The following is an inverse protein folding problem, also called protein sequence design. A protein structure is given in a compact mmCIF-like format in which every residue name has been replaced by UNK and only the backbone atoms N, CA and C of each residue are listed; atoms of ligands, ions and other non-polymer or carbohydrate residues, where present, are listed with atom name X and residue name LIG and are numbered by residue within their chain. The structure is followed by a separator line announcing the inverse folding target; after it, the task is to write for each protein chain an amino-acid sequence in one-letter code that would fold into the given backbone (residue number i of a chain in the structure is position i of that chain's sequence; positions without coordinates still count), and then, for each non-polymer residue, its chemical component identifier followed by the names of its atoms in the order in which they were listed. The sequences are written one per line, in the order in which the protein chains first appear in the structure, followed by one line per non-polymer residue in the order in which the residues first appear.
data_IF_208501278802
#
_entry.id   IF_208501278802
#
_cell.length_a   1.000
_cell.length_b   1.000
_cell.length_c   1.000
_cell.angle_alpha   90.00
_cell.angle_beta   90.00
_cell.angle_gamma   90.00
#
_symmetry.space_group_name_H-M   'P 1'
#
loop_
_entity.id
_entity.type
_entity.pdbx_description
1 polymer ?
#
# COMPACT_ATOMS: atom_id res chain seq x y z
N UNK A 1 -4.16 8.08 -64.06
CA UNK A 1 -4.04 6.82 -63.33
C UNK A 1 -4.23 7.41 -61.96
N UNK A 2 -6.10 8.00 -62.11
CA UNK A 2 -6.33 7.59 -60.45
C UNK A 2 -6.86 6.97 -59.22
N UNK A 3 -6.00 6.66 -58.17
CA UNK A 3 -6.35 5.94 -56.81
C UNK A 3 -7.22 6.86 -56.08
N UNK A 4 -8.53 6.65 -56.03
CA UNK A 4 -9.52 7.03 -54.92
C UNK A 4 -8.85 6.23 -53.81
N UNK A 5 -9.12 6.84 -52.82
CA UNK A 5 -8.77 6.40 -51.46
C UNK A 5 -10.32 6.76 -50.77
N UNK A 6 -10.70 5.18 -50.13
CA UNK A 6 -11.77 5.19 -49.84
C UNK A 6 -11.89 5.48 -48.32
N UNK A 7 -12.19 6.51 -48.07
CA UNK A 7 -12.57 6.66 -46.27
C UNK A 7 -13.33 5.67 -45.77
N UNK A 8 -12.86 4.76 -44.98
CA UNK A 8 -13.88 4.00 -43.70
C UNK A 8 -14.41 4.72 -42.94
N UNK A 9 -16.01 4.87 -42.68
CA UNK A 9 -16.59 5.79 -41.60
C UNK A 9 -16.94 4.59 -40.51
N UNK A 10 -16.87 5.04 -39.86
CA UNK A 10 -17.61 4.99 -38.27
C UNK A 10 -18.73 3.86 -38.39
N UNK A 11 -19.26 3.49 -39.30
CA UNK A 11 -20.75 3.37 -39.19
C UNK A 11 -20.51 1.75 -40.17
N UNK A 12 -19.13 1.58 -40.65
CA UNK A 12 -18.74 0.33 -41.67
C UNK A 12 -17.92 -0.64 -40.92
N UNK A 13 -17.44 -0.19 -39.82
CA UNK A 13 -16.50 -1.08 -38.75
C UNK A 13 -17.85 -2.02 -37.79
N UNK A 14 -18.64 -1.13 -37.42
CA UNK A 14 -20.18 -2.16 -36.14
C UNK A 14 -20.93 -3.21 -37.31
N UNK A 15 -20.16 -3.13 -38.60
CA UNK A 15 -21.58 -4.05 -39.63
C UNK A 15 -20.78 -5.50 -39.54
N UNK A 16 -19.25 -5.30 -39.49
CA UNK A 16 -18.51 -7.29 -39.53
C UNK A 16 -18.14 -7.87 -38.57
N UNK A 17 -18.75 -7.19 -37.23
CA UNK A 17 -18.64 -8.02 -36.28
C UNK A 17 -19.46 -9.14 -35.51
N UNK A 18 -20.63 -9.28 -36.17
CA UNK A 18 -21.29 -10.52 -36.58
C UNK A 18 -21.10 -11.16 -37.33
N UNK A 19 -20.42 -12.50 -36.98
CA UNK A 19 -20.78 -13.89 -37.62
C UNK A 19 -19.33 -14.38 -37.46
N UNK A 20 -18.84 -15.07 -35.84
CA UNK A 20 -18.30 -16.24 -36.14
C UNK A 20 -18.62 -17.08 -34.28
N UNK A 21 -19.16 -18.17 -34.33
CA UNK A 21 -19.37 -19.06 -32.86
C UNK A 21 -17.58 -19.67 -32.41
N UNK A 22 -16.94 -18.53 -31.82
CA UNK A 22 -15.93 -19.31 -31.08
C UNK A 22 -16.12 -19.44 -29.55
N UNK A 23 -16.12 -20.89 -28.86
CA UNK A 23 -16.54 -21.19 -27.33
C UNK A 23 -15.59 -20.40 -26.86
N UNK A 24 -15.85 -19.38 -26.10
CA UNK A 24 -15.43 -18.62 -25.00
C UNK A 24 -15.38 -19.70 -24.13
N UNK A 25 -14.18 -19.64 -23.01
CA UNK A 25 -14.23 -20.67 -22.13
C UNK A 25 -14.69 -19.81 -21.12
N UNK A 26 -15.74 -19.26 -20.55
CA UNK A 26 -15.80 -18.21 -19.13
C UNK A 26 -14.92 -18.34 -18.19
N UNK A 27 -13.91 -17.40 -18.28
CA UNK A 27 -13.69 -16.96 -17.07
C UNK A 27 -14.01 -16.59 -15.80
N UNK A 28 -14.12 -16.88 -14.73
CA UNK A 28 -15.37 -16.66 -13.33
C UNK A 28 -15.21 -15.26 -13.71
N UNK A 29 -16.17 -14.12 -14.16
CA UNK A 29 -16.64 -13.05 -13.34
C UNK A 29 -16.56 -13.50 -12.00
N UNK A 30 -15.75 -12.81 -11.30
CA UNK A 30 -16.02 -12.16 -10.29
C UNK A 30 -17.04 -11.47 -10.05
N UNK A 31 -17.92 -11.95 -9.94
CA UNK A 31 -19.65 -10.63 -8.94
C UNK A 31 -18.61 -9.99 -8.01
N UNK A 32 -17.99 -8.70 -7.90
CA UNK A 32 -18.17 -8.66 -6.85
C UNK A 32 -19.26 -8.39 -6.26
N UNK A 33 -20.06 -8.90 -4.94
CA UNK A 33 -21.42 -8.09 -4.53
C UNK A 33 -21.74 -6.78 -3.92
N UNK A 34 -22.24 -6.23 -5.10
CA UNK A 34 -22.66 -5.27 -4.80
C UNK A 34 -22.87 -5.18 -3.28
N UNK A 35 -21.97 -3.68 -2.70
CA UNK A 35 -21.93 -3.47 -0.89
C UNK A 35 -23.42 -2.51 -0.88
N UNK A 36 -24.60 -3.13 -0.58
CA UNK A 36 -25.61 -2.06 -0.13
C UNK A 36 -25.08 -0.80 0.39
N UNK A 37 -25.82 0.25 -0.11
CA UNK A 37 -25.31 1.64 0.56
C UNK A 37 -25.53 1.66 1.95
N UNK A 38 -25.21 1.79 3.02
CA UNK A 38 -24.85 1.85 4.27
C UNK A 38 -25.57 3.56 4.26
N UNK A 39 -26.51 3.36 4.56
CA UNK A 39 -27.54 5.10 4.74
C UNK A 39 -26.11 5.92 5.01
N UNK A 40 -25.64 6.86 4.33
CA UNK A 40 -24.33 7.65 4.06
C UNK A 40 -25.30 9.05 5.09
N UNK A 41 -24.87 9.31 6.37
CA UNK A 41 -24.98 10.40 6.85
C UNK A 41 -23.96 11.58 6.33
N UNK A 42 -24.34 12.42 5.61
CA UNK A 42 -23.72 13.60 4.83
C UNK A 42 -22.14 13.79 5.39
N UNK A 43 -21.49 13.15 4.66
CA UNK A 43 -19.50 13.77 4.02
C UNK A 43 -19.45 14.87 4.77
N UNK A 44 -19.27 15.29 6.21
CA UNK A 44 -18.98 16.56 6.29
C UNK A 44 -17.66 17.25 6.36
N UNK A 45 -17.29 18.53 5.75
CA UNK A 45 -16.54 18.85 5.65
C UNK A 45 -15.09 18.90 6.57
N UNK A 46 -15.67 18.31 7.79
CA UNK A 46 -14.91 18.53 9.13
C UNK A 46 -13.68 17.35 8.70
N UNK A 47 -12.23 17.40 9.26
CA UNK A 47 -11.25 16.49 9.53
C UNK A 47 -12.33 15.39 9.78
N UNK A 48 -10.69 14.28 9.46
CA UNK A 48 -10.85 13.44 10.05
C UNK A 48 -10.46 12.88 11.79
N UNK A 49 -10.86 12.24 12.36
CA UNK A 49 -9.75 11.90 13.41
C UNK A 49 -8.23 11.56 13.24
N UNK A 50 -7.60 11.84 14.39
CA UNK A 50 -6.22 12.35 13.92
C UNK A 50 -5.41 11.58 15.16
N UNK A 51 -4.27 10.49 15.03
CA UNK A 51 -3.36 10.33 15.86
C UNK A 51 -2.06 10.86 15.20
N UNK A 52 -1.39 11.06 15.97
CA UNK A 52 0.25 11.63 16.04
C UNK A 52 0.69 10.34 15.55
N UNK A 53 1.76 11.37 15.02
CA UNK A 53 2.81 10.19 13.86
C UNK A 53 3.83 10.26 14.70
N UNK A 54 3.83 9.40 15.53
CA UNK A 54 5.24 9.03 16.23
C UNK A 54 5.49 10.07 17.58
N UNK A 55 6.68 9.93 18.27
CA UNK A 55 6.30 11.38 19.57
C UNK A 55 6.64 12.38 19.02
N UNK A 56 7.63 12.66 18.04
CA UNK A 56 7.53 14.16 17.56
C UNK A 56 6.91 14.74 16.35
N UNK A 57 6.21 13.65 15.44
CA UNK A 57 5.26 14.24 14.35
C UNK A 57 4.07 15.37 14.48
N UNK A 58 3.35 15.46 13.83
CA UNK A 58 2.32 16.13 13.91
C UNK A 58 1.04 15.07 13.90
N UNK A 59 0.03 15.78 14.56
CA UNK A 59 -1.41 14.79 14.67
C UNK A 59 -1.52 14.30 13.25
N UNK A 60 -2.19 13.00 12.63
CA UNK A 60 -2.32 12.73 11.10
C UNK A 60 -3.62 12.56 10.86
N UNK A 61 -4.51 12.08 9.96
CA UNK A 61 -5.71 11.82 9.85
C UNK A 61 -5.22 10.22 9.81
N UNK A 62 -5.84 9.18 10.67
CA UNK A 62 -5.92 7.90 10.55
C UNK A 62 -6.03 7.07 9.26
N UNK A 63 -6.72 7.95 8.14
CA UNK A 63 -6.97 7.43 7.37
C UNK A 63 -6.02 8.41 5.83
N UNK A 64 -5.00 8.00 5.31
CA UNK A 64 -4.40 8.44 3.93
C UNK A 64 -5.29 8.64 2.70
N UNK A 65 -4.89 9.33 1.66
CA UNK A 65 -5.64 9.02 0.11
C UNK A 65 -4.41 8.65 -0.54
N UNK A 66 -4.18 7.30 -0.78
CA UNK A 66 -2.97 6.68 -1.21
C UNK A 66 -3.03 6.84 -2.88
N UNK A 67 -2.11 7.27 -3.10
CA UNK A 67 -1.52 7.61 -4.91
C UNK A 67 -1.66 6.55 -5.98
N UNK A 68 -1.23 5.27 -5.75
CA UNK A 68 -0.83 4.16 -6.81
C UNK A 68 -2.39 3.47 -7.49
N UNK A 69 -3.05 4.92 -7.79
CA UNK A 69 -3.75 4.50 -8.47
C UNK A 69 -4.74 4.17 -9.71
N UNK A 70 -5.19 4.08 -11.09
CA UNK A 70 -5.66 4.40 -12.02
C UNK A 70 -6.93 5.59 -12.51
N UNK A 71 -8.01 5.50 -10.65
CA UNK A 71 -8.77 6.81 -10.73
C UNK A 71 -8.10 7.98 -10.20
N UNK A 72 -6.72 7.92 -9.58
CA UNK A 72 -5.99 9.21 -8.95
C UNK A 72 -6.53 10.31 -9.66
N UNK A 73 -6.73 11.26 -9.76
CA UNK A 73 -6.97 12.45 -10.60
C UNK A 73 -7.80 14.02 -9.72
N UNK A 74 -7.44 14.58 -10.24
CA UNK A 74 -7.68 16.45 -9.06
C UNK A 74 -9.07 15.86 -8.64
N UNK A 75 -10.03 15.76 -9.92
CA UNK A 75 -11.10 15.27 -8.56
C UNK A 75 -11.44 14.82 -7.76
N UNK A 76 -10.79 13.18 -7.95
CA UNK A 76 -10.42 12.49 -6.69
C UNK A 76 -10.01 13.04 -5.47
N UNK A 77 -9.04 13.45 -5.55
CA UNK A 77 -8.56 14.33 -4.43
C UNK A 77 -9.59 15.48 -3.91
N UNK A 78 -10.62 16.62 -5.09
CA UNK A 78 -11.19 17.64 -4.34
C UNK A 78 -12.16 16.42 -3.55
N UNK A 79 -12.56 15.21 -3.75
CA UNK A 79 -13.95 14.36 -3.17
C UNK A 79 -13.11 13.36 -2.07
N UNK A 80 -11.85 13.37 -1.80
CA UNK A 80 -10.96 12.95 -0.66
C UNK A 80 -11.00 14.33 0.44
N UNK A 81 -10.76 15.46 -0.17
CA UNK A 81 -11.01 16.27 0.81
C UNK A 81 -12.12 16.94 1.09
N UNK A 82 -12.76 16.76 0.82
CA UNK A 82 -14.33 17.39 0.83
C UNK A 82 -15.14 16.33 2.19
N UNK A 83 -14.10 15.07 1.63
CA UNK A 83 -14.89 13.71 3.13
C UNK A 83 -14.25 14.02 4.31
N UNK A 84 -12.98 14.76 4.13
CA UNK A 84 -12.26 15.33 5.69
C UNK A 84 -10.90 14.67 5.48
N UNK A 85 -10.35 14.20 4.46
CA UNK A 85 -9.28 13.60 4.72
C UNK A 85 -8.29 14.44 4.43
N UNK A 86 -6.92 14.77 5.01
CA UNK A 86 -5.58 15.93 4.69
C UNK A 86 -4.61 15.48 5.11
N UNK A 87 -4.27 14.28 4.66
CA UNK A 87 -3.51 13.28 4.20
C UNK A 87 -3.44 12.54 2.78
N UNK A 88 -2.55 13.30 2.26
CA UNK A 88 -2.19 12.46 0.86
C UNK A 88 -0.87 12.06 0.80
N UNK A 89 -0.87 10.64 0.03
CA UNK A 89 0.51 9.60 -0.07
C UNK A 89 0.63 9.76 -1.41
N UNK A 90 1.66 10.25 -2.05
CA UNK A 90 2.10 10.03 -3.42
C UNK A 90 3.29 9.80 -3.63
N UNK A 91 3.92 9.05 -4.80
CA UNK A 91 5.46 8.86 -5.21
C UNK A 91 5.59 9.21 -6.50
N UNK A 92 7.11 9.40 -6.95
CA UNK A 92 7.98 9.65 -8.33
C UNK A 92 7.07 8.88 -9.23
N UNK A 93 6.75 7.37 -9.18
CA UNK A 93 6.24 6.72 -9.96
C UNK A 93 5.01 6.39 -10.10
N UNK A 94 3.94 6.87 -8.91
CA UNK A 94 2.28 6.86 -9.05
C UNK A 94 1.90 7.42 -10.05
N UNK A 95 0.92 6.72 -10.83
CA UNK A 95 0.25 6.90 -12.12
C UNK A 95 1.25 6.79 -13.39
N UNK A 96 1.89 6.32 -13.45
CA UNK A 96 3.16 6.84 -14.37
C UNK A 96 3.73 7.95 -14.28
N UNK A 97 3.97 8.37 -13.30
CA UNK A 97 4.65 9.81 -12.46
C UNK A 97 3.65 10.98 -12.92
N UNK A 98 2.72 10.70 -13.21
CA UNK A 98 1.54 11.77 -13.13
C UNK A 98 0.67 11.80 -11.63
N UNK A 99 0.89 10.94 -10.89
CA UNK A 99 0.26 11.44 -9.83
C UNK A 99 0.38 12.53 -8.79
N UNK A 100 1.87 13.07 -8.72
CA UNK A 100 2.24 14.22 -8.49
C UNK A 100 1.62 15.55 -9.12
N UNK A 101 1.52 15.17 -10.40
CA UNK A 101 1.11 16.17 -11.11
C UNK A 101 -1.16 16.59 -10.60
N UNK A 102 -1.21 15.59 -10.13
CA UNK A 102 -3.00 16.04 -9.61
C UNK A 102 -2.58 16.59 -8.54
N UNK A 103 -1.68 16.05 -7.54
CA UNK A 103 -1.84 17.27 -6.14
C UNK A 103 -1.48 18.40 -6.43
N UNK A 104 -0.51 19.08 -7.48
CA UNK A 104 0.12 20.36 -8.17
C UNK A 104 -1.19 20.79 -8.36
N UNK A 105 -2.00 20.32 -8.90
CA UNK A 105 -3.16 21.05 -9.75
C UNK A 105 -4.18 20.97 -8.58
N UNK A 106 -4.57 20.21 -7.99
CA UNK A 106 -5.34 20.34 -6.44
C UNK A 106 -5.08 21.16 -5.39
N UNK A 107 -3.40 21.52 -5.59
CA UNK A 107 -2.72 22.69 -4.81
C UNK A 107 -2.44 24.00 -5.20
N UNK A 108 -3.27 24.36 -7.14
CA UNK A 108 -2.79 25.36 -7.68
C UNK A 108 -4.56 25.68 -7.81
N UNK A 109 -4.96 25.16 -7.40
CA UNK A 109 -6.72 25.55 -7.27
C UNK A 109 -7.27 25.66 -6.04
N UNK A 110 -6.50 25.04 -4.78
CA UNK A 110 -6.62 25.93 -3.47
C UNK A 110 -5.69 26.25 -2.87
N UNK A 111 -4.47 26.75 -3.10
CA UNK A 111 -2.93 26.89 -2.03
C UNK A 111 -3.41 26.95 -0.55
N UNK A 112 -4.42 27.59 -0.50
CA UNK A 112 -4.65 28.04 1.14
C UNK A 112 -4.71 26.26 1.98
N UNK A 113 -4.93 25.10 1.43
CA UNK A 113 -5.20 23.74 2.03
C UNK A 113 -3.76 23.19 2.05
N UNK A 114 -2.98 24.04 1.71
CA UNK A 114 -1.53 23.48 1.83
C UNK A 114 -1.03 23.86 3.33
N UNK A 115 -1.99 24.76 3.82
CA UNK A 115 -0.73 24.23 5.37
C UNK A 115 -1.99 23.44 6.31
N UNK A 116 -2.99 22.85 6.00
CA UNK A 116 -4.05 21.85 6.38
C UNK A 116 -3.78 20.49 5.84
N UNK A 117 -3.10 20.72 5.03
CA UNK A 117 -2.50 19.34 4.02
C UNK A 117 -1.02 18.56 4.39
N UNK A 118 -1.29 17.00 5.52
CA UNK A 118 -0.25 16.37 5.17
C UNK A 118 0.31 15.67 4.27
N UNK A 119 1.22 16.33 3.17
CA UNK A 119 1.85 15.31 1.98
C UNK A 119 3.06 14.65 2.33
N UNK A 120 2.89 13.94 1.43
CA UNK A 120 3.86 13.19 1.69
C UNK A 120 4.56 12.29 0.37
N UNK A 121 5.54 12.53 -0.38
CA UNK A 121 6.15 11.64 -1.46
C UNK A 121 7.51 10.59 -1.07
N UNK A 122 7.41 10.41 -2.27
CA UNK A 122 8.85 9.15 -2.54
C UNK A 122 9.56 8.70 -3.76
N UNK A 123 10.84 8.74 -3.78
CA UNK A 123 11.66 8.80 -4.14
C UNK A 123 12.74 7.60 -4.34
N UNK A 124 13.39 6.69 -5.63
CA UNK A 124 14.13 5.47 -5.66
C UNK A 124 15.41 6.30 -5.47
N UNK A 125 16.44 6.27 -4.51
CA UNK A 125 17.94 6.58 -4.68
C UNK A 125 18.30 5.49 -4.76
N UNK A 126 18.83 4.80 -5.87
CA UNK A 126 19.65 3.69 -6.03
C UNK A 126 20.49 3.52 -5.96
N UNK A 127 20.80 4.43 -6.28
CA UNK A 127 22.95 4.54 -5.82
C UNK A 127 23.22 5.30 -4.09
N UNK A 128 22.33 5.10 -3.37
CA UNK A 128 22.38 5.43 -1.99
C UNK A 128 21.66 6.58 -1.93
N UNK A 129 21.38 6.80 -0.10
CA UNK A 129 20.45 7.62 0.32
C UNK A 129 20.83 8.94 0.23
N UNK A 130 22.36 9.75 -0.37
CA UNK A 130 22.40 10.93 -0.94
C UNK A 130 21.68 11.27 -2.33
N UNK A 131 21.50 10.64 -2.45
CA UNK A 131 20.57 11.19 -3.78
C UNK A 131 18.90 11.68 -3.63
N UNK A 132 18.93 11.31 -2.88
CA UNK A 132 17.27 12.01 -1.92
C UNK A 132 17.69 13.80 -1.64
N UNK A 133 18.52 14.00 -1.87
CA UNK A 133 19.30 15.65 -1.87
C UNK A 133 18.50 16.11 -2.94
N UNK A 134 19.12 15.29 -4.16
CA UNK A 134 19.02 16.24 -5.79
C UNK A 134 17.57 15.70 -5.92
N UNK A 135 16.88 14.39 -5.41
CA UNK A 135 15.93 13.71 -6.21
C UNK A 135 14.27 14.55 -5.69
N UNK A 136 14.25 15.39 -4.11
CA UNK A 136 13.46 16.17 -3.45
C UNK A 136 13.04 17.58 -4.11
N UNK A 137 14.24 18.20 -4.75
CA UNK A 137 13.41 19.70 -5.54
C UNK A 137 12.64 19.34 -6.46
N UNK A 138 13.13 17.78 -7.36
CA UNK A 138 12.03 17.10 -8.42
C UNK A 138 10.58 17.10 -7.57
N UNK A 139 10.58 16.55 -6.93
CA UNK A 139 9.22 16.30 -6.03
C UNK A 139 9.01 17.19 -5.71
N UNK A 140 9.19 18.75 -4.98
CA UNK A 140 8.75 19.51 -4.79
C UNK A 140 7.74 20.67 -6.31
N UNK A 141 9.36 20.57 -7.47
CA UNK A 141 8.39 21.12 -8.35
C UNK A 141 7.24 19.88 -8.71
N UNK A 142 6.84 18.96 -8.91
CA UNK A 142 5.98 17.87 -9.44
C UNK A 142 4.92 18.01 -8.64
N UNK A 143 5.13 18.08 -7.51
CA UNK A 143 3.48 18.72 -6.19
C UNK A 143 3.52 20.23 -6.51
N UNK A 144 4.25 20.63 -6.78
CA UNK A 144 3.21 22.48 -6.52
C UNK A 144 3.63 23.14 -5.35
N UNK A 145 4.87 22.75 -4.86
CA UNK A 145 4.79 22.78 -3.56
C UNK A 145 6.28 22.95 -3.07
N UNK A 146 6.64 23.96 -1.96
CA UNK A 146 7.89 24.50 -1.26
C UNK A 146 8.16 23.12 -0.48
N UNK A 147 7.36 22.94 0.03
CA UNK A 147 7.75 21.55 1.53
C UNK A 147 6.88 20.13 1.40
N UNK A 148 7.34 19.41 1.75
CA UNK A 148 7.24 18.08 1.73
C UNK A 148 6.71 17.89 3.50
N UNK A 149 5.63 17.04 3.53
CA UNK A 149 5.55 17.05 5.49
C UNK A 149 6.52 15.85 5.78
N UNK A 150 6.18 14.84 4.66
CA UNK A 150 7.09 13.35 4.97
C UNK A 150 7.72 13.01 3.54
N UNK A 151 9.38 13.03 3.35
CA UNK A 151 10.01 12.70 2.16
C UNK A 151 10.46 10.79 2.63
N UNK A 152 9.90 9.83 2.11
CA UNK A 152 10.34 8.65 1.91
C UNK A 152 11.12 7.89 1.00
N UNK A 153 12.36 7.12 1.49
CA UNK A 153 13.40 6.14 0.51
C UNK A 153 12.09 5.30 0.20
N UNK A 154 11.44 4.81 -0.88
CA UNK A 154 10.52 4.04 -1.78
C UNK A 154 10.92 2.67 -1.87
N UNK A 155 10.11 1.83 -1.21
CA UNK A 155 10.36 0.52 -0.94
C UNK A 155 11.58 -0.23 -0.78
N UNK A 156 11.91 0.23 -0.08
CA UNK A 156 13.37 -0.08 0.83
C UNK A 156 13.46 -1.22 0.50
N UNK A 157 14.38 -2.26 0.27
CA UNK A 157 14.30 -3.97 0.43
C UNK A 157 16.10 -4.31 -0.09
N UNK A 158 16.11 -5.21 0.14
CA UNK A 158 17.40 -5.66 -1.06
C UNK A 158 17.58 -5.66 -2.12
N UNK A 159 16.00 -6.37 -2.66
CA UNK A 159 15.96 -6.46 -4.20
C UNK A 159 15.80 -5.20 -4.56
N UNK A 160 15.39 -4.27 -4.29
CA UNK A 160 15.50 -2.84 -5.35
C UNK A 160 16.81 -1.80 -5.05
N UNK A 161 17.70 -2.20 -3.81
CA UNK A 161 18.98 -1.57 -3.44
C UNK A 161 20.09 -2.41 -3.07
N UNK A 162 20.35 -3.67 -3.08
CA UNK A 162 21.14 -4.53 -2.28
C UNK A 162 21.27 -4.75 -0.99
N UNK A 163 22.23 -5.48 -0.59
CA UNK A 163 21.99 -6.32 0.39
C UNK A 163 22.22 -5.47 1.99
N UNK A 164 23.35 -4.36 1.09
CA UNK A 164 23.87 -3.07 2.26
C UNK A 164 22.33 -2.46 2.58
N UNK A 165 21.51 -2.50 1.60
CA UNK A 165 20.52 -1.50 1.81
C UNK A 165 19.66 -1.49 3.55
N UNK A 166 20.15 -2.73 4.20
CA UNK A 166 19.05 -3.14 5.59
C UNK A 166 20.11 -1.86 6.68
N UNK A 167 20.73 -1.74 6.32
CA UNK A 167 22.05 -1.14 7.01
C UNK A 167 21.87 0.63 6.84
N UNK A 168 21.23 1.14 5.80
CA UNK A 168 20.76 2.29 5.47
C UNK A 168 20.13 3.03 6.69
N UNK A 169 19.03 2.57 7.62
CA UNK A 169 17.90 3.58 8.22
C UNK A 169 18.99 3.77 9.85
N UNK A 170 20.17 3.05 10.16
CA UNK A 170 20.81 3.42 11.33
C UNK A 170 22.19 3.67 10.67
N UNK A 171 22.32 4.26 9.62
CA UNK A 171 23.52 4.59 8.60
C UNK A 171 23.68 5.91 9.01
N UNK A 172 25.13 6.88 9.15
CA UNK A 172 25.15 8.16 9.15
C UNK A 172 25.13 8.59 8.07
N UNK A 173 25.16 8.42 7.07
CA UNK A 173 25.24 8.32 5.59
C UNK A 173 23.73 9.01 5.51
N UNK A 174 22.67 8.17 5.63
CA UNK A 174 21.26 8.32 5.64
C UNK A 174 20.90 9.53 6.91
N UNK A 175 21.46 9.57 8.01
CA UNK A 175 21.49 10.17 8.80
C UNK A 175 21.52 11.87 8.77
N UNK A 176 22.98 12.05 7.88
CA UNK A 176 23.36 13.42 7.41
C UNK A 176 22.52 13.65 6.46
N UNK A 177 21.84 12.74 5.41
CA UNK A 177 20.58 13.35 4.63
C UNK A 177 19.35 14.05 5.68
N UNK A 178 19.12 12.83 6.06
CA UNK A 178 17.69 13.27 6.82
C UNK A 178 17.97 14.86 7.72
N UNK A 179 18.86 15.10 8.09
CA UNK A 179 19.79 16.27 8.82
C UNK A 179 19.23 17.80 8.06
N UNK A 180 20.28 17.08 6.84
CA UNK A 180 20.06 18.36 5.51
C UNK A 180 18.72 18.66 4.79
N UNK A 181 17.65 17.76 4.85
CA UNK A 181 16.59 18.22 3.95
C UNK A 181 15.89 18.48 4.99
N UNK A 182 15.58 18.38 6.34
CA UNK A 182 15.05 18.68 7.82
C UNK A 182 15.73 20.61 7.79
N UNK A 183 16.97 20.59 7.54
CA UNK A 183 17.44 22.02 7.76
C UNK A 183 17.26 23.08 7.02
N UNK A 184 17.32 22.40 5.27
CA UNK A 184 16.72 22.99 4.26
C UNK A 184 15.23 23.67 4.13
N UNK A 185 14.45 22.78 5.28
CA UNK A 185 12.90 23.37 4.86
C UNK A 185 12.46 22.73 3.67
N UNK A 186 12.83 21.71 3.04
CA UNK A 186 12.14 21.49 2.12
C UNK A 186 11.49 20.00 2.09
N UNK A 187 11.86 19.14 3.54
CA UNK A 187 10.79 18.24 4.18
C UNK A 187 11.08 18.50 5.60
N UNK A 188 9.71 18.45 6.67
CA UNK A 188 9.70 18.12 7.71
C UNK A 188 9.99 16.67 8.38
N UNK A 189 10.14 15.81 7.72
CA UNK A 189 10.14 14.49 8.45
C UNK A 189 10.61 14.02 7.27
N UNK A 190 11.59 12.83 7.28
CA UNK A 190 12.46 11.44 6.33
C UNK A 190 12.14 10.22 6.80
N UNK A 191 12.02 9.33 6.04
CA UNK A 191 11.53 8.06 6.32
C UNK A 191 11.72 6.95 5.52
N UNK A 192 10.94 5.98 5.34
CA UNK A 192 11.10 5.01 4.19
C UNK A 192 9.89 4.18 4.25
N UNK A 193 9.40 3.83 3.18
CA UNK A 193 8.54 2.51 2.90
C UNK A 193 8.84 1.08 2.65
N UNK A 194 8.27 0.41 3.34
CA UNK A 194 9.21 -1.15 3.30
C UNK A 194 8.03 -1.80 3.15
N UNK A 195 8.71 -2.74 1.78
CA UNK A 195 7.87 -4.03 1.97
C UNK A 195 8.88 -5.49 2.32
N UNK A 196 9.94 -5.38 2.84
CA UNK A 196 11.00 -5.94 3.46
C UNK A 196 10.60 -6.51 4.60
N UNK A 197 11.81 -7.52 5.28
CA UNK A 197 11.51 -8.11 6.51
C UNK A 197 11.38 -7.40 7.65
N UNK A 198 11.64 -7.41 8.88
CA UNK A 198 11.64 -7.01 10.16
C UNK A 198 12.69 -6.33 10.46
N UNK A 199 13.47 -6.67 10.02
CA UNK A 199 15.48 -6.40 9.98
C UNK A 199 15.63 -4.59 9.48
N UNK A 200 14.40 -3.90 8.52
CA UNK A 200 14.73 -2.87 8.12
C UNK A 200 13.86 -1.85 9.30
N UNK A 201 12.81 -2.09 10.07
CA UNK A 201 12.34 -1.70 10.33
C UNK A 201 13.34 -1.71 11.96
N UNK A 202 13.72 -2.97 12.26
CA UNK A 202 14.44 -2.80 13.26
C UNK A 202 15.76 -1.86 13.31
N UNK A 203 16.36 -1.78 11.68
CA UNK A 203 17.50 -0.86 11.82
C UNK A 203 17.17 0.46 11.73
N UNK A 204 16.00 0.81 11.65
CA UNK A 204 14.93 2.09 12.21
C UNK A 204 14.77 2.46 13.71
N UNK A 205 14.70 1.71 13.80
CA UNK A 205 14.69 1.82 15.64
C UNK A 205 16.47 1.79 16.24
N UNK A 206 17.02 1.06 15.79
CA UNK A 206 18.79 1.30 15.79
C UNK A 206 19.25 2.49 15.44
N UNK A 207 19.04 3.16 14.35
CA UNK A 207 19.76 4.47 14.30
C UNK A 207 18.81 5.54 14.65
N UNK A 208 17.64 5.37 15.18
CA UNK A 208 17.08 6.21 15.97
C UNK A 208 16.66 7.42 15.33
N UNK A 209 16.99 8.22 14.37
CA UNK A 209 16.66 9.10 13.32
C UNK A 209 15.72 9.16 12.76
N UNK A 210 15.26 8.16 12.09
CA UNK A 210 14.08 8.19 11.38
C UNK A 210 12.81 8.37 11.81
N UNK A 211 12.27 9.76 11.24
CA UNK A 211 10.99 10.19 12.22
C UNK A 211 9.40 9.11 11.57
N UNK A 212 9.50 8.26 10.81
CA UNK A 212 8.23 7.50 10.15
C UNK A 212 8.51 5.96 9.36
N UNK A 213 8.21 5.00 9.66
CA UNK A 213 8.13 3.67 8.47
C UNK A 213 6.85 3.82 7.94
N UNK A 214 6.55 3.49 6.57
CA UNK A 214 5.23 2.72 5.95
C UNK A 214 5.64 1.57 5.42
N UNK A 215 5.09 0.35 6.58
CA UNK A 215 5.02 -0.94 6.49
C UNK A 215 4.10 -1.38 5.98
N UNK A 216 4.13 -2.75 5.73
CA UNK A 216 3.38 -3.54 4.92
C UNK A 216 2.33 -4.24 6.08
N UNK A 217 1.29 -4.21 6.38
CA UNK A 217 0.94 -4.28 7.83
C UNK A 217 -0.58 -4.96 7.94
N UNK A 218 -0.79 -6.15 8.47
CA UNK A 218 -2.02 -6.73 9.13
C UNK A 218 -2.06 -6.92 10.02
N UNK A 219 -3.41 -6.83 10.95
CA UNK A 219 -3.63 -7.06 12.52
C UNK A 219 -3.58 -8.79 13.13
N UNK A 220 -3.13 -9.27 12.32
CA UNK A 220 -3.03 -11.07 12.45
C UNK A 220 -1.70 -10.95 12.15
N UNK A 221 -0.67 -10.40 12.63
CA UNK A 221 0.81 -11.12 12.28
C UNK A 221 0.97 -11.67 13.86
N UNK A 222 2.14 -12.40 14.01
CA UNK A 222 2.19 -13.08 15.68
C UNK A 222 3.26 -12.45 16.21
N UNK A 223 2.12 -11.93 17.31
CA UNK A 223 2.28 -11.37 18.69
C UNK A 223 3.89 -11.97 19.19
N UNK A 224 4.99 -11.25 19.44
CA UNK A 224 6.13 -11.48 20.07
C UNK A 224 7.30 -11.69 18.85
N UNK A 225 6.91 -11.91 17.71
CA UNK A 225 7.46 -12.30 16.40
C UNK A 225 8.87 -10.94 16.62
N UNK A 226 9.17 -11.00 15.31
CA UNK A 226 10.29 -10.16 15.05
C UNK A 226 9.99 -9.18 14.31
N UNK A 227 8.83 -9.30 13.31
CA UNK A 227 7.76 -8.13 12.84
C UNK A 227 7.22 -7.29 14.71
N UNK A 228 6.60 -8.11 15.36
CA UNK A 228 6.32 -7.16 16.66
C UNK A 228 7.32 -6.63 17.33
N UNK A 229 8.44 -7.30 17.43
CA UNK A 229 9.61 -6.82 18.42
C UNK A 229 9.86 -5.58 17.21
N UNK A 230 10.36 -5.41 16.42
CA UNK A 230 10.64 -4.23 15.43
C UNK A 230 10.03 -3.21 15.59
N UNK A 231 8.70 -3.10 15.45
CA UNK A 231 7.21 -2.39 16.21
C UNK A 231 7.72 -1.71 17.03
N UNK A 232 7.28 -2.17 18.09
CA UNK A 232 7.57 -2.13 19.42
C UNK A 232 8.61 -1.35 19.79
N UNK A 233 10.21 -1.69 19.17
CA UNK A 233 11.21 -0.43 19.54
C UNK A 233 11.21 0.55 18.35
N UNK A 234 10.40 0.66 17.24
CA UNK A 234 10.11 1.96 16.62
C UNK A 234 9.21 2.38 17.61
N UNK A 235 8.34 2.13 17.88
CA UNK A 235 7.64 2.63 18.78
C UNK A 235 7.94 3.48 20.33
N UNK A 236 8.98 2.80 20.68
CA UNK A 236 9.29 3.56 21.93
C UNK A 236 10.55 4.10 21.55
N UNK A 237 11.28 4.16 20.46
CA UNK A 237 12.20 5.55 20.28
C UNK A 237 11.24 6.52 19.08
N UNK A 238 9.84 6.69 19.80
CA UNK A 238 8.92 7.56 18.87
C UNK A 238 8.80 7.62 17.47
N UNK A 239 9.37 6.28 16.72
CA UNK A 239 9.27 7.12 15.13
C UNK A 239 7.89 6.12 14.54
N UNK A 240 6.95 7.18 13.96
CA UNK A 240 5.48 7.01 13.35
C UNK A 240 5.49 5.67 12.65
N UNK A 241 4.34 4.54 12.88
CA UNK A 241 3.99 3.59 11.71
C UNK A 241 2.68 4.25 11.30
N UNK A 242 3.43 4.24 9.78
CA UNK A 242 1.81 3.91 8.65
C UNK A 242 1.99 2.76 8.09
N UNK A 243 0.50 2.29 8.21
CA UNK A 243 0.09 1.02 7.32
C UNK A 243 -0.25 0.94 6.45
N UNK A 244 0.15 0.34 5.48
CA UNK A 244 -0.23 0.32 3.91
C UNK A 244 -0.92 -1.63 3.55
N UNK A 245 -1.22 -1.39 2.47
CA UNK A 245 -1.72 -2.56 2.26
C UNK A 245 -2.70 -3.45 2.83
N UNK A 246 -3.18 -2.65 4.06
CA UNK A 246 -4.10 -3.53 5.08
C UNK A 246 -5.30 -4.39 4.55
N UNK A 247 -6.13 -4.28 3.57
CA UNK A 247 -7.40 -4.43 2.93
C UNK A 247 -6.91 -5.44 1.83
N UNK A 248 -5.81 -6.35 1.59
CA UNK A 248 -5.40 -6.94 0.53
C UNK A 248 -6.86 -8.20 0.40
N UNK A 249 -7.05 -8.84 1.68
CA UNK A 249 -7.93 -10.06 2.60
C UNK A 249 -9.24 -9.58 2.14
N UNK A 250 -9.50 -8.45 2.18
CA UNK A 250 -10.90 -7.72 2.29
C UNK A 250 -11.51 -8.53 0.96
N UNK A 251 -11.01 -8.97 -0.16
CA UNK A 251 -12.01 -9.26 -0.99
C UNK A 251 -12.37 -10.86 -0.77
N UNK A 252 -11.77 -11.70 0.04
CA UNK A 252 -11.84 -12.68 0.42
C UNK A 252 -12.54 -13.07 1.40
N UNK A 253 -13.14 -12.45 2.00
CA UNK A 253 -14.16 -12.27 3.43
C UNK A 253 -15.71 -12.04 3.41
N UNK A 254 -16.63 -12.55 3.61
CA UNK A 254 -18.03 -12.00 3.77
C UNK A 254 -18.10 -10.69 3.85
N UNK A 255 -18.78 -9.95 3.33
CA UNK A 255 -19.02 -8.27 3.11
C UNK A 255 -20.05 -7.75 4.68
N UNK A 256 -20.32 -8.58 5.32
CA UNK A 256 -21.40 -8.20 7.04
C UNK A 256 -20.80 -9.73 7.53
N UNK A 257 -20.81 -9.63 8.33
CA UNK A 257 -20.39 -10.37 9.72
C UNK A 257 -21.26 -9.78 10.88
N UNK A 258 -22.66 -11.27 11.36
CA UNK A 258 -23.56 -10.15 12.37
C UNK A 258 -22.59 -9.46 13.86
N UNK A 259 -21.18 -10.22 13.99
CA UNK A 259 -21.17 -9.59 15.19
C UNK A 259 -20.61 -8.12 14.83
N UNK A 260 -19.76 -7.98 13.83
CA UNK A 260 -19.56 -6.63 13.29
C UNK A 260 -21.21 -5.65 12.82
N UNK A 261 -21.98 -5.78 12.28
CA UNK A 261 -22.81 -5.53 11.90
C UNK A 261 -23.88 -4.86 13.53
N UNK A 262 -23.45 -5.97 14.35
CA UNK A 262 -23.88 -5.12 15.94
C UNK A 262 -23.17 -3.78 15.99
N UNK A 263 -21.93 -3.60 15.71
CA UNK A 263 -21.29 -2.44 15.73
C UNK A 263 -20.94 -1.27 14.51
N UNK A 264 -22.27 -1.59 14.10
CA UNK A 264 -22.87 -0.71 13.19
C UNK A 264 -21.41 -1.04 11.91
N UNK A 265 -20.72 -1.76 11.24
CA UNK A 265 -19.67 -1.78 10.65
C UNK A 265 -19.74 -3.50 9.73
N UNK A 266 -19.28 -3.30 8.52
CA UNK A 266 -19.07 -3.97 7.26
C UNK A 266 -17.75 -4.82 8.15
N UNK A 267 -17.30 -5.65 7.60
CA UNK A 267 -16.07 -6.61 7.77
C UNK A 267 -15.09 -5.69 7.57
N UNK A 268 -14.81 -5.27 6.29
CA UNK A 268 -14.12 -4.39 5.52
C UNK A 268 -13.81 -3.16 6.76
N UNK A 269 -14.92 -2.44 7.16
CA UNK A 269 -14.29 -1.16 8.21
C UNK A 269 -13.85 -2.03 9.36
N UNK A 270 -14.34 -2.76 9.88
CA UNK A 270 -13.80 -4.30 11.27
C UNK A 270 -12.32 -4.19 10.75
N UNK A 271 -12.19 -4.15 9.89
CA UNK A 271 -10.83 -5.24 9.45
C UNK A 271 -9.67 -3.80 9.41
N UNK A 272 -10.64 -2.49 9.03
CA UNK A 272 -9.61 -1.34 8.57
C UNK A 272 -9.31 -0.60 10.68
N UNK A 273 -10.26 -0.55 11.43
CA UNK A 273 -10.74 -0.72 12.77
C UNK A 273 -9.79 -1.45 13.87
N UNK A 274 -9.76 -2.89 13.28
CA UNK A 274 -8.65 -3.62 13.48
C UNK A 274 -7.28 -3.39 13.70
N UNK A 275 -6.83 -2.57 12.22
CA UNK A 275 -5.40 -2.40 12.48
C UNK A 275 -5.57 -0.90 13.49
N UNK A 276 -6.03 -0.03 13.68
CA UNK A 276 -6.10 1.28 14.10
C UNK A 276 -6.50 0.82 15.90
N UNK A 277 -6.76 -0.52 15.95
CA UNK A 277 -6.57 -1.06 17.23
C UNK A 277 -4.90 -1.26 17.88
N UNK A 278 -4.10 -1.61 17.30
CA UNK A 278 -2.39 -1.12 17.51
C UNK A 278 -2.34 0.32 17.63
N UNK A 279 -2.16 0.81 18.79
CA UNK A 279 -2.12 1.88 19.34
C UNK A 279 -0.89 2.89 18.69
N UNK A 280 0.68 1.27 18.09
CA UNK A 280 1.06 1.94 17.69
C UNK A 280 1.33 2.14 16.24
N UNK A 281 0.69 2.22 15.37
CA UNK A 281 -0.08 2.29 14.30
C UNK A 281 -0.50 3.65 13.90
N UNK A 282 -0.15 5.22 13.27
CA UNK A 282 -0.28 5.88 13.33
C UNK A 282 -2.10 6.33 12.15
N UNK A 283 -0.99 5.93 11.21
CA UNK A 283 -2.59 6.04 10.44
C UNK A 283 -2.74 4.74 9.42
N UNK A 284 -3.29 4.61 8.49
CA UNK A 284 -3.24 3.98 7.51
C UNK A 284 -3.72 4.16 5.63
N UNK A 285 -2.49 4.23 5.01
CA UNK A 285 -2.24 4.37 3.58
C UNK A 285 -3.39 3.46 2.78
N UNK A 286 -4.39 4.15 2.09
CA UNK A 286 -5.50 3.48 1.68
C UNK A 286 -5.60 4.07 0.39
N UNK A 287 -5.59 3.20 -0.40
CA UNK A 287 -5.64 3.10 -1.82
C UNK A 287 -7.36 2.70 -2.40
N UNK A 288 -8.20 4.09 -2.42
CA UNK A 288 -9.89 3.36 -2.57
C UNK A 288 -9.77 3.81 -4.38
N UNK A 289 -10.70 2.40 -4.98
CA UNK A 289 -10.41 2.63 -6.55
C UNK A 289 -11.67 3.26 -6.79
N UNK A 290 -12.79 3.26 -5.57
CA UNK A 290 -14.07 3.83 -6.70
C UNK A 290 -14.47 5.08 -5.29
N UNK A 291 -15.62 5.80 -5.40
CA UNK A 291 -16.25 6.63 -4.54
C UNK A 291 -16.94 5.89 -3.32
N UNK A 292 -17.72 4.82 -3.60
CA UNK A 292 -18.21 3.86 -2.30
C UNK A 292 -16.76 3.09 -1.41
N UNK A 293 -15.51 2.96 -2.17
CA UNK A 293 -14.26 2.44 -1.60
C UNK A 293 -14.13 3.19 -0.36
N UNK A 294 -13.97 4.57 -0.84
CA UNK A 294 -13.66 6.27 0.07
C UNK A 294 -14.60 6.10 0.86
N UNK A 295 -15.60 6.19 0.69
CA UNK A 295 -16.80 6.48 1.26
C UNK A 295 -17.00 5.22 2.79
N UNK A 296 -16.65 4.67 2.10
CA UNK A 296 -16.75 3.18 2.77
C UNK A 296 -15.17 3.30 4.27
N UNK A 297 -14.69 3.77 3.89
CA UNK A 297 -13.03 4.03 4.58
C UNK A 297 -13.54 5.07 5.42
N UNK A 298 -13.48 6.19 5.19
CA UNK A 298 -13.89 7.62 5.84
C UNK A 298 -15.29 7.34 6.97
N UNK A 299 -16.33 6.20 6.58
CA UNK A 299 -16.82 6.14 7.84
C UNK A 299 -16.22 4.90 9.02
N UNK A 300 -15.55 4.17 7.95
CA UNK A 300 -14.63 3.52 8.88
C UNK A 300 -13.73 4.07 10.43
N UNK A 301 -12.98 5.33 9.50
CA UNK A 301 -12.38 6.59 10.49
C UNK A 301 -13.17 6.98 11.04
N UNK A 302 -13.80 7.90 10.90
CA UNK A 302 -15.24 8.82 11.55
C UNK A 302 -15.83 7.92 12.78
N UNK A 303 -16.51 6.55 12.30
CA UNK A 303 -16.99 5.49 13.63
C UNK A 303 -16.03 5.09 14.53
N UNK A 304 -14.60 5.00 14.50
CA UNK A 304 -13.88 4.24 15.03
C UNK A 304 -13.72 5.22 16.37
N UNK A 305 -13.83 4.86 17.49
CA UNK A 305 -13.92 5.43 19.15
C UNK A 305 -12.55 4.53 19.84
N UNK A 306 -13.08 3.27 20.02
CA UNK A 306 -12.31 2.58 20.89
C UNK A 306 -11.87 0.88 20.20
N UNK A 307 -10.15 0.72 20.48
CA UNK A 307 -10.18 -0.55 19.90
C UNK A 307 -10.95 -1.98 20.02
N UNK A 308 -11.26 -2.26 18.66
CA UNK A 308 -11.72 -3.85 19.04
C UNK A 308 -10.82 -4.83 19.88
N UNK A 309 -12.17 -5.78 20.32
CA UNK A 309 -11.49 -6.75 21.51
C UNK A 309 -10.52 -7.47 20.90
N UNK A 310 -10.02 -8.51 21.72
CA UNK A 310 -8.70 -9.73 20.89
C UNK A 310 -10.18 -10.57 20.57
N UNK A 311 -10.61 -10.50 20.67
CA UNK A 311 -12.24 -11.82 20.68
C UNK A 311 -12.44 -11.60 18.62
N UNK A 312 -12.80 -10.09 18.75
CA UNK A 312 -13.12 -9.77 17.31
C UNK A 312 -12.04 -9.33 16.31
N UNK A 313 -10.49 -9.31 16.67
CA UNK A 313 -9.67 -9.33 16.05
C UNK A 313 -9.24 -10.73 15.31
N UNK A 314 -9.56 -11.60 16.85
CA UNK A 314 -9.40 -13.30 15.87
C UNK A 314 -10.45 -13.31 15.25
N UNK A 315 -11.67 -13.10 15.64
CA UNK A 315 -13.06 -13.74 14.76
C UNK A 315 -12.39 -13.03 13.08
N UNK A 316 -12.04 -11.70 12.59
CA UNK A 316 -11.76 -11.50 11.69
C UNK A 316 -10.49 -12.51 11.20
N UNK A 317 -9.47 -12.57 12.15
CA UNK A 317 -8.41 -13.62 11.38
C UNK A 317 -8.78 -15.03 10.71
N UNK A 318 -9.90 -15.96 11.88
CA UNK A 318 -10.39 -17.05 11.48
C UNK A 318 -11.00 -17.14 10.16
N UNK A 319 -12.10 -15.76 10.07
CA UNK A 319 -13.01 -15.66 8.94
C UNK A 319 -11.83 -15.60 7.60
N UNK A 320 -11.06 -14.49 7.90
CA UNK A 320 -9.74 -14.68 6.64
C UNK A 320 -9.51 -16.03 6.44
N UNK A 321 -8.77 -16.54 7.36
CA UNK A 321 -8.54 -18.06 6.93
C UNK A 321 -9.10 -19.03 6.52
N UNK A 322 -10.44 -18.97 6.66
CA UNK A 322 -11.63 -19.34 6.03
C UNK A 322 -11.80 -19.83 4.39
N UNK A 323 -10.74 -18.09 4.15
CA UNK A 323 -11.25 -17.90 2.69
C UNK A 323 -10.18 -18.51 2.00
N UNK A 324 -10.02 -17.89 0.43
CA UNK A 324 -9.14 -18.29 -0.95
C UNK A 324 -8.00 -18.58 -0.05
N UNK A 325 -6.95 -19.36 0.16
CA UNK A 325 -5.68 -20.04 0.32
C UNK A 325 -4.52 -19.20 -0.08
N UNK A 326 -5.27 -18.89 -1.82
CA UNK A 326 -4.51 -19.09 -3.09
C UNK A 326 -4.01 -17.31 -3.36
N UNK A 327 -4.12 -16.86 -2.34
CA UNK A 327 -3.78 -15.29 -2.34
C UNK A 327 -2.85 -14.69 -1.19
N UNK A 328 -1.81 -14.05 -1.36
CA UNK A 328 -0.45 -13.43 -0.20
C UNK A 328 -0.93 -12.00 0.27
N UNK A 329 -1.73 -11.90 1.58
CA UNK A 329 -1.55 -10.62 2.06
C UNK A 329 -0.07 -10.23 2.30
N UNK A 330 1.07 -10.61 2.17
CA UNK A 330 1.82 -10.17 2.43
C UNK A 330 2.59 -9.69 3.44
N UNK A 331 1.85 -10.39 4.83
CA UNK A 331 2.58 -10.33 6.30
C UNK A 331 4.29 -10.48 5.77
N UNK A 332 4.91 -9.96 6.88
CA UNK A 332 6.14 -10.53 7.22
C UNK A 332 6.67 -11.56 7.33
N UNK A 333 5.80 -12.69 7.51
CA UNK A 333 5.93 -13.79 8.73
C UNK A 333 6.80 -14.51 7.54
N UNK A 334 7.03 -14.46 6.15
CA UNK A 334 7.80 -15.46 6.00
C UNK A 334 9.21 -15.03 5.46
N UNK A 335 9.71 -14.04 5.57
CA UNK A 335 11.41 -13.51 5.91
C UNK A 335 11.87 -14.42 6.74
N UNK A 336 11.02 -14.66 7.76
CA UNK A 336 12.23 -15.46 8.53
C UNK A 336 12.76 -16.74 8.50
N UNK A 337 11.73 -17.74 7.36
CA UNK A 337 12.13 -18.92 6.79
C UNK A 337 12.95 -18.13 5.05
N UNK A 338 12.50 -17.38 4.58
CA UNK A 338 13.43 -17.02 3.32
C UNK A 338 14.79 -16.05 3.51
N UNK A 339 15.05 -16.54 5.15
CA UNK A 339 16.69 -16.05 5.37
C UNK A 339 17.36 -17.29 5.32
N UNK A 340 16.89 -18.28 5.13
CA UNK A 340 17.05 -19.58 4.92
C UNK A 340 17.50 -20.31 3.91
N UNK A 341 16.60 -19.51 2.09
CA UNK A 341 16.74 -19.63 1.11
C UNK A 341 16.63 -18.85 0.54
N UNK A 342 17.49 -18.50 -1.25
CA UNK A 342 17.18 -17.54 -1.81
C UNK A 342 15.83 -17.30 -2.51
N UNK A 343 15.22 -18.40 -2.01
CA UNK A 343 13.42 -18.16 -2.87
C UNK A 343 12.84 -16.83 -2.75
N UNK A 344 12.44 -16.19 -3.51
CA UNK A 344 11.52 -14.95 -3.58
C UNK A 344 10.31 -15.31 -3.00
N UNK A 345 9.81 -16.30 -2.80
CA UNK A 345 8.22 -16.65 -2.60
C UNK A 345 7.55 -15.08 -1.83
N UNK A 346 7.78 -14.90 -1.34
CA UNK A 346 6.62 -13.43 -0.70
C UNK A 346 6.55 -12.79 -1.70
N UNK A 347 7.67 -12.20 -2.31
CA UNK A 347 7.29 -11.53 -3.71
C UNK A 347 6.52 -11.68 -4.79
N UNK A 348 7.46 -13.17 -4.98
CA UNK A 348 6.24 -13.56 -6.27
C UNK A 348 4.94 -13.86 -6.12
N UNK A 349 4.26 -14.28 -4.54
CA UNK A 349 3.21 -14.21 -4.49
C UNK A 349 2.50 -12.75 -4.45
N UNK A 350 3.35 -11.56 -4.50
CA UNK A 350 2.51 -10.29 -3.99
C UNK A 350 2.71 -9.88 -5.57
N UNK A 351 3.46 -10.46 -6.55
CA UNK A 351 3.41 -9.42 -7.85
C UNK A 351 2.26 -10.49 -8.65
N UNK A 352 2.18 -11.51 -8.41
CA UNK A 352 0.67 -12.31 -8.81
C UNK A 352 -0.44 -11.32 -8.25
N UNK A 353 -0.39 -10.77 -7.20
CA UNK A 353 -1.93 -10.56 -6.15
C UNK A 353 -1.81 -9.26 -7.09
N UNK A 354 -0.53 -8.47 -7.02
CA UNK A 354 -0.79 -7.03 -8.20
C UNK A 354 -1.28 -7.38 -9.25
N UNK A 355 -1.04 -8.52 -9.79
CA UNK A 355 -1.43 -8.33 -11.91
C UNK A 355 -2.95 -8.78 -11.65
N UNK A 356 -3.48 -9.65 -10.19
CA UNK A 356 -4.58 -10.18 -10.74
C UNK A 356 -6.08 -8.94 -10.29
N UNK A 357 -4.98 -8.73 -8.79
CA UNK A 357 -6.35 -7.32 -8.14
C UNK A 357 -6.02 -6.16 -8.58
N UNK A 358 -5.05 -5.96 -8.58
CA UNK A 358 -4.56 -4.19 -9.12
C UNK A 358 -4.54 -4.06 -10.88
N UNK A 359 -4.81 -5.29 -11.40
CA UNK A 359 -4.45 -4.76 -12.87
C UNK A 359 -3.23 -4.60 -13.23
N UNK A 360 -1.79 -4.87 -12.40
CA UNK A 360 -0.60 -4.07 -13.07
C UNK A 360 0.05 -4.88 -13.30
N UNK A 361 0.39 -4.64 -14.68
CA UNK A 361 1.42 -5.18 -15.72
C UNK A 361 2.48 -4.85 -15.23
N UNK A 362 3.13 -4.10 -14.56
CA UNK A 362 4.35 -3.90 -14.08
C UNK A 362 5.44 -4.80 -13.51
N UNK A 363 4.34 -6.23 -12.82
CA UNK A 363 4.20 -7.14 -12.07
C UNK A 363 5.08 -8.11 -12.55
N UNK A 364 5.25 -7.99 -13.70
CA UNK A 364 5.95 -9.16 -14.88
C UNK A 364 7.77 -8.28 -14.90
N UNK A 365 7.24 -7.47 -14.98
CA UNK A 365 8.72 -6.77 -14.92
C UNK A 365 9.50 -6.55 -13.71
N UNK A 366 8.93 -6.62 -12.41
CA UNK A 366 9.60 -7.04 -11.34
C UNK A 366 9.26 -8.48 -10.43
N UNK A 367 8.72 -9.72 -11.09
CA UNK A 367 8.89 -10.83 -11.29
C UNK A 367 10.08 -11.41 -12.08
N UNK A 368 10.80 -10.89 -13.30
CA UNK A 368 11.88 -10.60 -14.14
C UNK A 368 13.12 -10.06 -13.61
N UNK A 369 12.95 -9.27 -13.02
CA UNK A 369 13.83 -8.67 -12.33
C UNK A 369 14.60 -8.99 -10.81
N UNK A 370 13.49 -10.45 -10.85
CA UNK A 370 14.38 -11.57 -9.69
C UNK A 370 15.53 -12.15 -10.13
N UNK A 371 16.24 -12.31 -9.56
CA UNK A 371 17.79 -13.46 -9.46
C UNK A 371 17.18 -15.10 -9.81
N UNK A 372 17.39 -15.46 -11.07
CA UNK A 372 16.94 -16.51 -11.22
C UNK A 372 16.66 -17.39 -10.05
N UNK A 373 17.99 -17.98 -9.39
CA UNK A 373 17.59 -18.38 -8.02
C UNK A 373 16.74 -18.09 -6.95
N UNK A 374 16.42 -17.19 -6.98
CA UNK A 374 15.11 -16.72 -6.26
C UNK A 374 13.60 -16.83 -6.88
N UNK A 375 13.80 -17.32 -8.06
CA UNK A 375 12.41 -17.96 -8.53
C UNK A 375 12.45 -19.39 -8.80
N UNK A 376 13.51 -19.93 -8.88
CA UNK A 376 13.37 -21.27 -8.38
C UNK A 376 13.27 -21.91 -7.05
N UNK A 377 11.88 -22.53 -7.43
CA UNK A 377 11.14 -23.38 -6.65
C UNK A 377 11.73 -24.67 -5.87
N UNK A 378 12.29 -25.33 -6.81
CA UNK A 378 12.45 -26.36 -6.78
C UNK A 378 13.55 -27.16 -5.33
N UNK A 379 14.05 -26.12 -4.94
CA UNK A 379 14.97 -26.37 -3.36
C UNK A 379 14.49 -25.83 -2.02
N UNK A 380 12.80 -25.54 -2.52
CA UNK A 380 12.45 -25.21 -1.15
C UNK A 380 11.11 -26.11 -0.80
N UNK A 381 11.45 -26.26 0.45
CA UNK A 381 10.29 -27.13 0.98
C UNK A 381 8.99 -26.05 1.29
N UNK A 382 7.89 -26.38 -0.07
CA UNK A 382 6.71 -25.59 -0.08
C UNK A 382 5.67 -25.72 1.08
N UNK A 383 5.54 -27.25 1.88
CA UNK A 383 4.94 -27.06 2.06
C UNK A 383 5.01 -26.87 4.04
N UNK A 384 6.91 -27.09 4.36
CA UNK A 384 6.66 -26.47 5.82
C UNK A 384 7.19 -25.05 4.98
N UNK A 385 6.94 -24.22 4.00
CA UNK A 385 6.86 -23.15 4.04
C UNK A 385 5.03 -21.98 4.00
N UNK A 386 4.43 -22.91 3.72
CA UNK A 386 3.20 -23.05 3.87
C UNK A 386 2.72 -22.86 5.41
N UNK A 387 3.21 -24.14 5.79
CA UNK A 387 3.09 -24.41 7.82
C UNK A 387 3.13 -23.57 8.30
N UNK A 388 4.29 -22.59 8.07
CA UNK A 388 5.31 -21.57 8.92
C UNK A 388 4.24 -20.38 8.40
N UNK A 389 3.48 -20.42 7.46
CA UNK A 389 2.61 -19.15 6.64
C UNK A 389 1.30 -18.62 7.81
N UNK A 390 1.83 -17.83 8.14
CA UNK A 390 0.49 -17.40 9.11
C UNK A 390 -1.33 -17.60 8.29
N UNK A 391 -0.86 -17.17 6.94
CA UNK A 391 -1.97 -17.53 6.14
C UNK A 391 -2.29 -18.76 5.48
N UNK A 392 -1.84 -19.37 5.81
CA UNK A 392 -1.38 -21.24 5.16
C UNK A 392 -1.75 -20.66 3.74
N UNK A 393 -1.18 -20.19 2.96
CA UNK A 393 -0.97 -19.69 1.79
C UNK A 393 -0.19 -21.03 0.65
N UNK A 394 -1.10 -21.52 -0.10
CA UNK A 394 -1.71 -22.33 -1.29
C UNK A 394 0.10 -21.79 -2.59
N UNK A 395 1.46 -22.20 -2.00
CA UNK A 395 2.44 -21.40 -2.56
C UNK A 395 2.81 -21.96 -4.13
N UNK A 396 2.42 -23.48 -4.45
CA UNK A 396 2.61 -24.07 -5.23
C UNK A 396 1.41 -23.68 -6.25
N UNK A 397 0.43 -23.35 -5.55
CA UNK A 397 -1.02 -22.67 -7.05
C UNK A 397 -0.54 -21.28 -7.24
N UNK A 398 0.55 -20.51 -6.34
CA UNK A 398 1.15 -19.22 -6.51
C UNK A 398 2.30 -19.30 -7.90
N UNK A 399 3.40 -20.18 -7.49
CA UNK A 399 4.09 -20.45 -8.44
C UNK A 399 3.55 -20.79 -9.92
N UNK A 400 2.52 -21.53 -9.95
CA UNK A 400 2.01 -21.80 -10.91
C UNK A 400 1.02 -20.89 -12.03
N UNK A 401 0.84 -20.11 -11.37
CA UNK A 401 0.03 -18.65 -11.82
C UNK A 401 1.14 -17.73 -12.47
N UNK A 402 2.11 -17.50 -11.54
CA UNK A 402 2.90 -16.32 -11.79
C UNK A 402 3.88 -16.78 -12.88
N UNK A 403 4.25 -18.59 -12.78
CA UNK A 403 4.69 -18.93 -14.29
C UNK A 403 3.97 -18.39 -15.46
N UNK A 404 2.39 -19.10 -15.55
CA UNK A 404 1.10 -18.92 -16.23
C UNK A 404 1.21 -17.23 -16.94
N UNK A 405 1.49 -15.99 -15.76
CA UNK A 405 1.48 -14.53 -16.18
C UNK A 405 2.71 -14.36 -16.43
N UNK A 406 3.80 -14.85 -16.17
CA UNK A 406 4.98 -13.99 -15.78
C UNK A 406 5.91 -14.80 -16.90
N UNK A 407 5.82 -15.70 -17.30
CA UNK A 407 6.74 -16.81 -18.26
C UNK A 407 7.47 -16.09 -19.62
#
# INVERSE_FOLDING_TARGET
MNTKKSSLTRRNFLRRAMIAPVGVALAPTFSASAEDPVKNTAAGSSPLPTRKLGRNGPPVSLLSMGGDMPAHSTSFLELAWSMGIRYFDTAARYGNGNDELHVAEFLKNHPERRKELFLVSKDYPKQGPEQLLEMIDRRLARCGTEYLDLFFIHQLCTQVYGADSVNWPKSDAFKRVADKLKSSGKCRMVGFSCHGGPEFIQAAADGGFVDAVMVYYTPFYERGGAFDRALTACHEKGIGVIAMKTLRHAGEVPARLPEFEKLGLTTRQALMQAVWSDPRVSAICNCAHTVDQMESSVAAARSYKTPLKTAEINLLHETVLAGRRTFCPGCPGCHEMGAQTDFAGLDIARFVTYYEQDGNTEAREFYHALPKAARDASKVDLAALRDHCHFKTDYPEIIRRAERYFA
#
